data_IF_173197171632
#
_entry.id   IF_173197171632
#
_cell.length_a   1.000
_cell.length_b   1.000
_cell.length_c   1.000
_cell.angle_alpha   90.00
_cell.angle_beta   90.00
_cell.angle_gamma   90.00
#
_symmetry.space_group_name_H-M   'P 1'
#
loop_
_entity.id
_entity.type
_entity.pdbx_description
1 polymer ?
#
# COMPACT_ATOMS: atom_id res chain seq x y z
N UNK A 1 -8.34 13.71 -6.34
CA UNK A 1 -8.00 14.23 -4.92
C UNK A 1 -7.78 15.51 -4.65
N UNK A 2 -8.41 16.54 -4.20
CA UNK A 2 -8.14 18.01 -3.70
C UNK A 2 -6.69 17.69 -3.00
N UNK A 3 -5.45 17.63 -4.11
CA UNK A 3 -4.34 18.64 -3.41
C UNK A 3 -3.14 18.06 -1.92
N UNK A 4 -4.16 17.85 -1.06
CA UNK A 4 -3.92 17.79 0.36
C UNK A 4 -3.22 16.27 1.27
N UNK A 5 -3.30 15.07 0.09
CA UNK A 5 -3.60 13.62 1.25
C UNK A 5 -2.39 12.88 0.71
N UNK A 6 -1.69 12.53 1.58
CA UNK A 6 -0.47 11.95 1.81
C UNK A 6 -0.97 10.53 2.68
N UNK A 7 -0.13 9.28 2.00
CA UNK A 7 -0.10 7.81 2.65
C UNK A 7 0.98 7.29 3.39
N UNK A 8 0.89 7.17 4.59
CA UNK A 8 2.04 6.61 5.44
C UNK A 8 1.68 5.49 6.01
N UNK A 9 2.97 4.59 5.66
CA UNK A 9 2.78 3.27 5.91
C UNK A 9 3.69 2.81 6.58
N UNK A 10 3.30 2.23 7.73
CA UNK A 10 4.57 2.33 8.74
C UNK A 10 5.05 0.49 8.76
N UNK A 11 6.05 0.30 9.13
CA UNK A 11 6.56 -0.81 9.09
C UNK A 11 6.23 -2.09 10.06
N UNK A 12 6.82 -3.21 10.28
CA UNK A 12 6.20 -4.05 11.89
C UNK A 12 5.54 -5.32 11.06
N UNK A 13 7.23 -6.11 10.38
CA UNK A 13 6.84 -7.28 9.41
C UNK A 13 5.46 -7.59 8.87
N UNK A 14 5.39 -9.01 10.08
CA UNK A 14 3.71 -9.61 9.53
C UNK A 14 2.42 -8.59 9.60
N UNK A 15 2.58 -7.88 10.23
CA UNK A 15 1.77 -6.54 10.84
C UNK A 15 1.25 -6.02 9.68
N UNK A 16 2.71 -5.96 8.80
CA UNK A 16 2.14 -4.74 7.36
C UNK A 16 1.21 -5.46 6.63
N UNK A 17 0.11 -6.90 6.85
CA UNK A 17 -0.26 -7.38 6.02
C UNK A 17 -2.05 -6.45 6.17
N UNK A 18 -2.05 -5.97 7.38
CA UNK A 18 -3.36 -5.13 7.53
C UNK A 18 -3.63 -3.92 6.69
N UNK A 19 -1.97 -3.30 6.60
CA UNK A 19 -2.52 -2.46 5.42
C UNK A 19 -1.99 -2.50 4.00
N UNK A 20 -1.92 -4.20 3.89
CA UNK A 20 -1.81 -4.53 2.24
C UNK A 20 -3.43 -4.19 2.04
N UNK A 21 -4.33 -5.13 2.76
CA UNK A 21 -5.93 -4.84 2.36
C UNK A 21 -6.25 -3.74 2.31
N UNK A 22 -6.24 -2.83 2.97
CA UNK A 22 -6.22 -1.02 2.66
C UNK A 22 -5.74 -0.52 1.57
N UNK A 23 -4.45 -0.73 1.16
CA UNK A 23 -4.14 -0.43 -0.41
C UNK A 23 -4.49 -1.13 -1.17
N UNK A 24 -4.99 -2.29 -1.13
CA UNK A 24 -5.89 -3.43 -2.62
C UNK A 24 -7.14 -2.83 -2.29
N UNK A 25 -7.44 -1.97 -1.31
CA UNK A 25 -8.73 -1.38 -1.41
C UNK A 25 -9.18 0.14 -2.11
N UNK A 26 -8.00 0.51 -1.72
CA UNK A 26 -7.49 2.15 -2.39
C UNK A 26 -7.42 1.88 -3.97
N UNK A 27 -6.47 0.78 -4.32
CA UNK A 27 -6.46 0.45 -5.62
C UNK A 27 -7.70 -0.16 -6.44
N UNK A 28 -8.75 -0.82 -6.01
CA UNK A 28 -10.04 -1.26 -6.40
C UNK A 28 -10.70 -0.07 -6.57
N UNK A 29 -10.88 1.04 -5.65
CA UNK A 29 -11.42 2.23 -6.02
C UNK A 29 -10.89 3.49 -6.54
N UNK A 30 -9.80 2.99 -7.29
CA UNK A 30 -8.95 4.04 -7.89
C UNK A 30 -8.67 5.57 -7.48
N UNK A 31 -8.15 4.85 -6.24
CA UNK A 31 -7.94 6.04 -5.04
C UNK A 31 -6.09 5.99 -5.26
N UNK A 32 -6.05 6.90 -5.85
CA UNK A 32 -3.99 7.33 -6.53
C UNK A 32 -3.87 8.64 -5.60
N UNK A 33 -3.31 8.05 -4.63
CA UNK A 33 -2.84 9.26 -3.59
C UNK A 33 -1.63 9.30 -3.78
N UNK A 34 -0.69 10.65 -4.35
CA UNK A 34 0.05 11.20 -5.20
C UNK A 34 1.42 11.06 -4.20
N UNK A 35 1.03 11.33 -2.81
CA UNK A 35 2.55 11.39 -1.92
C UNK A 35 2.27 10.33 -1.17
N UNK A 36 3.13 9.30 -1.10
CA UNK A 36 3.68 8.17 -0.55
C UNK A 36 4.69 8.10 -0.10
N UNK A 37 4.54 7.12 1.57
CA UNK A 37 6.07 7.46 1.89
C UNK A 37 5.77 5.36 2.94
N UNK A 38 6.99 5.18 2.96
CA UNK A 38 6.70 3.84 3.66
C UNK A 38 8.21 3.43 4.10
N UNK A 39 7.98 2.70 4.95
CA UNK A 39 9.40 2.02 5.68
C UNK A 39 9.16 0.61 5.84
N UNK A 40 10.56 -0.14 5.88
CA UNK A 40 11.22 -1.45 5.79
C UNK A 40 9.59 -2.41 4.90
N UNK A 41 9.06 -3.24 5.93
CA UNK A 41 7.83 -4.00 5.02
C UNK A 41 6.72 -3.07 4.49
N UNK A 42 6.97 -1.81 5.02
CA UNK A 42 5.85 -0.58 4.43
C UNK A 42 6.41 -0.20 3.42
N UNK A 43 7.71 0.15 2.73
CA UNK A 43 8.36 0.57 2.07
C UNK A 43 8.15 -0.70 0.79
N UNK A 44 8.11 -1.84 1.04
CA UNK A 44 7.85 -3.15 -0.17
C UNK A 44 6.63 -2.94 -0.68
N UNK A 45 5.28 -2.58 0.08
CA UNK A 45 4.01 -2.86 0.02
C UNK A 45 3.34 -1.67 -0.34
N UNK A 46 4.40 -0.60 -0.07
CA UNK A 46 3.98 0.72 -1.11
C UNK A 46 4.57 0.73 -2.15
N UNK A 47 5.87 -0.02 -2.39
CA UNK A 47 5.79 -0.13 -4.02
C UNK A 47 4.94 -0.86 -4.75
N UNK A 48 3.74 -2.05 -4.14
CA UNK A 48 2.98 -2.48 -4.93
C UNK A 48 2.36 -1.93 -5.16
N UNK A 49 1.48 -0.69 -4.14
CA UNK A 49 0.58 0.40 -4.14
C UNK A 49 1.15 1.46 -5.37
N UNK A 50 1.79 1.91 -5.55
CA UNK A 50 2.51 2.80 -6.31
C UNK A 50 2.86 2.55 -7.44
N UNK A 51 3.04 1.12 -7.75
CA UNK A 51 3.01 0.44 -9.09
C UNK A 51 1.75 -0.24 -9.52
N UNK A 52 0.96 0.42 -9.11
CA UNK A 52 -1.02 -0.13 -8.91
C UNK A 52 -1.22 -1.83 -9.74
N UNK A 53 -0.33 -2.74 -9.08
CA UNK A 53 0.20 -3.93 -8.85
C UNK A 53 -1.31 -4.40 -8.20
N UNK A 54 -2.60 -4.55 -8.39
CA UNK A 54 -3.83 -5.11 -7.72
C UNK A 54 -3.71 -6.63 -8.01
N UNK A 55 -3.59 -6.74 -6.83
CA UNK A 55 -3.38 -8.00 -5.67
C UNK A 55 -2.18 -9.12 -5.32
N UNK A 56 -0.95 -8.39 -5.88
CA UNK A 56 0.30 -8.76 -5.99
C UNK A 56 0.60 -8.63 -3.97
N UNK A 57 0.45 -7.41 -3.72
CA UNK A 57 -0.22 -7.74 -1.77
C UNK A 57 -0.16 -8.82 -1.47
N UNK A 58 -1.14 -9.41 -1.61
CA UNK A 58 -1.99 -10.51 -1.00
C UNK A 58 -0.80 -12.12 -1.73
N UNK A 59 -0.54 -11.71 -2.77
CA UNK A 59 0.41 -13.47 -3.47
C UNK A 59 1.44 -13.13 -2.86
N UNK A 60 2.21 -12.34 -2.17
CA UNK A 60 3.90 -12.06 -2.06
C UNK A 60 3.83 -12.04 -0.63
N UNK A 61 2.99 -11.46 0.25
CA UNK A 61 2.75 -11.72 1.83
C UNK A 61 2.01 -13.09 2.16
N UNK A 62 1.25 -13.67 1.96
CA UNK A 62 0.30 -14.18 2.20
C UNK A 62 0.06 -15.89 1.96
N UNK A 63 0.49 -15.75 0.10
CA UNK A 63 0.98 -17.21 -0.19
C UNK A 63 1.74 -17.26 -0.72
#
# INVERSE_FOLDING_TARGET
MDGKVGLVIEGGGMRVLYAVGVMEQLLRHELHIPYVVGVSAGASNSATYVSRQKGRGLRVNVD
#
